data_IF_377343149391
#
_entry.id   IF_377343149391
#
_cell.length_a   1.000
_cell.length_b   1.000
_cell.length_c   1.000
_cell.angle_alpha   90.00
_cell.angle_beta   90.00
_cell.angle_gamma   90.00
#
_symmetry.space_group_name_H-M   'P 1'
#
loop_
_entity.id
_entity.type
_entity.pdbx_description
1 polymer ?
#
# COMPACT_ATOMS: atom_id res chain seq x y z
N UNK A 1 -5.67 -1.40 16.17
CA UNK A 1 -6.54 -0.32 15.92
C UNK A 1 -6.52 0.19 14.55
N UNK A 2 -7.58 -0.63 13.19
CA UNK A 2 -7.28 -0.17 12.09
C UNK A 2 -8.01 1.20 11.70
N UNK A 3 -8.11 1.82 12.84
CA UNK A 3 -8.44 3.44 12.48
C UNK A 3 -7.62 4.44 12.07
N UNK A 4 -5.86 4.15 12.19
CA UNK A 4 -5.45 5.17 11.74
C UNK A 4 -4.66 5.54 10.19
N UNK A 5 -5.17 4.85 9.45
CA UNK A 5 -5.09 4.93 8.15
C UNK A 5 -5.79 5.60 7.10
N UNK A 6 -6.53 6.71 8.47
CA UNK A 6 -7.18 8.03 8.19
C UNK A 6 -7.98 8.66 6.43
N UNK A 7 -8.82 7.78 5.93
CA UNK A 7 -9.60 7.57 4.49
C UNK A 7 -10.99 7.14 4.76
N UNK A 8 -11.70 8.02 5.33
CA UNK A 8 -13.27 7.84 4.91
C UNK A 8 -13.33 7.23 4.46
N UNK A 9 -14.22 5.98 4.57
CA UNK A 9 -14.99 4.37 3.73
C UNK A 9 -13.68 3.73 2.92
N UNK A 10 -12.29 3.82 3.28
CA UNK A 10 -11.26 2.65 2.78
C UNK A 10 -11.99 1.38 3.32
N UNK A 11 -12.78 1.48 4.35
CA UNK A 11 -13.21 -0.39 4.50
C UNK A 11 -14.29 -1.04 2.96
N UNK A 12 -15.25 -0.50 3.22
CA UNK A 12 -16.31 -0.07 1.77
C UNK A 12 -15.33 -0.48 0.49
N UNK A 13 -14.61 0.31 0.19
CA UNK A 13 -13.58 -0.19 -0.80
C UNK A 13 -12.90 -1.66 -1.06
N UNK A 14 -12.07 -1.45 0.11
CA UNK A 14 -11.61 -3.22 0.27
C UNK A 14 -12.95 -4.17 -0.05
N UNK A 15 -14.00 -4.38 0.99
CA UNK A 15 -14.90 -5.15 0.93
C UNK A 15 -15.66 -5.57 -0.62
N UNK A 16 -15.76 -4.07 -1.22
CA UNK A 16 -15.93 -4.17 -2.54
C UNK A 16 -15.21 -4.87 -3.46
N UNK A 17 -14.08 -4.50 -3.47
CA UNK A 17 -12.94 -5.26 -3.82
C UNK A 17 -12.81 -6.79 -3.98
N UNK A 18 -12.72 -7.11 -2.82
CA UNK A 18 -13.24 -9.03 -2.55
C UNK A 18 -13.88 -8.99 -2.52
N UNK A 19 -14.78 -8.41 -2.70
CA UNK A 19 -16.40 -9.02 -3.05
C UNK A 19 -16.25 -9.47 -4.90
N UNK A 20 -15.69 -8.46 -5.55
CA UNK A 20 -15.63 -7.66 -6.85
C UNK A 20 -14.82 -9.00 -7.63
N UNK A 21 -13.60 -9.41 -6.77
CA UNK A 21 -12.55 -10.72 -6.95
C UNK A 21 -13.46 -12.31 -6.53
N UNK A 22 -13.98 -12.56 -6.06
CA UNK A 22 -14.66 -13.44 -5.75
C UNK A 22 -15.60 -14.10 -6.70
N UNK A 23 -16.68 -13.00 -7.21
CA UNK A 23 -17.36 -13.00 -8.71
C UNK A 23 -16.76 -13.58 -9.47
N UNK A 24 -15.29 -12.74 -9.81
CA UNK A 24 -14.73 -12.59 -11.02
C UNK A 24 -14.12 -14.49 -10.96
N UNK A 25 -13.80 -14.97 -9.80
CA UNK A 25 -13.47 -16.03 -9.65
C UNK A 25 -14.53 -17.19 -9.78
N UNK A 26 -15.30 -16.60 -9.37
CA UNK A 26 -16.76 -17.91 -9.86
C UNK A 26 -16.62 -17.85 -11.37
N UNK A 27 -16.73 -16.99 -12.30
CA UNK A 27 -16.72 -16.23 -13.69
C UNK A 27 -15.73 -16.70 -14.07
N UNK A 28 -14.03 -17.72 -13.51
CA UNK A 28 -13.47 -18.27 -14.29
C UNK A 28 -11.76 -16.82 -14.74
N UNK A 29 -12.02 -15.78 -13.99
CA UNK A 29 -11.86 -14.73 -14.64
C UNK A 29 -10.55 -14.25 -13.70
N UNK A 30 -9.45 -13.00 -13.88
CA UNK A 30 -8.42 -12.51 -12.94
C UNK A 30 -9.21 -11.39 -11.81
N UNK A 31 -8.17 -11.34 -10.81
CA UNK A 31 -8.60 -10.47 -9.40
C UNK A 31 -9.16 -9.47 -9.93
N UNK A 32 -10.11 -8.25 -9.44
CA UNK A 32 -9.77 -6.96 -9.39
C UNK A 32 -9.17 -6.12 -8.73
N UNK A 33 -8.24 -5.50 -9.70
CA UNK A 33 -6.89 -4.35 -8.61
C UNK A 33 -7.80 -2.83 -8.53
N UNK A 34 -7.68 -2.38 -7.60
CA UNK A 34 -7.70 -1.07 -7.30
C UNK A 34 -6.53 0.03 -7.98
N UNK A 35 -6.80 0.22 -9.35
CA UNK A 35 -5.32 0.82 -9.79
C UNK A 35 -5.90 2.40 -9.78
N UNK A 36 -4.36 3.11 -9.77
CA UNK A 36 -4.61 4.45 -9.67
C UNK A 36 -5.11 5.52 -11.25
N UNK A 37 -4.60 4.46 -12.14
CA UNK A 37 -5.15 4.81 -13.81
C UNK A 37 -6.90 4.93 -13.87
N UNK A 38 -7.57 4.19 -12.83
CA UNK A 38 -9.07 4.65 -12.73
C UNK A 38 -9.31 5.76 -12.17
N UNK A 39 -8.54 6.44 -11.46
CA UNK A 39 -8.97 7.85 -10.87
C UNK A 39 -9.60 8.68 -11.92
N UNK A 40 -9.36 8.41 -13.59
CA UNK A 40 -9.46 9.06 -14.57
C UNK A 40 -10.63 10.08 -14.83
N UNK A 41 -11.89 8.44 -14.05
CA UNK A 41 -13.12 8.93 -14.47
C UNK A 41 -13.30 9.44 -12.90
N UNK A 42 -13.19 9.96 -12.12
CA UNK A 42 -13.38 10.67 -11.10
C UNK A 42 -12.52 12.06 -11.54
N UNK A 43 -11.58 12.01 -11.97
CA UNK A 43 -10.96 13.24 -12.63
C UNK A 43 -11.99 14.31 -13.53
N UNK A 44 -12.78 13.20 -14.23
CA UNK A 44 -13.67 13.56 -15.04
C UNK A 44 -15.05 14.11 -14.93
N UNK A 45 -15.34 14.02 -13.23
CA UNK A 45 -16.50 14.30 -12.81
C UNK A 45 -17.38 13.01 -12.14
N UNK A 46 -17.17 12.09 -12.76
CA UNK A 46 -17.10 10.63 -12.05
C UNK A 46 -17.35 10.70 -10.24
N UNK A 47 -18.26 11.00 -9.81
CA UNK A 47 -18.36 11.11 -8.28
C UNK A 47 -19.53 10.31 -7.56
N UNK A 48 -20.09 9.59 -9.20
CA UNK A 48 -21.58 8.69 -8.67
C UNK A 48 -21.07 7.04 -8.93
N UNK A 49 -21.30 6.29 -8.40
CA UNK A 49 -21.11 5.12 -8.87
C UNK A 49 -21.56 4.85 -10.14
N UNK A 50 -22.60 5.91 -10.66
CA UNK A 50 -22.86 5.21 -12.35
C UNK A 50 -22.10 5.34 -13.47
N UNK A 51 -20.87 6.10 -13.07
CA UNK A 51 -20.27 6.12 -13.87
C UNK A 51 -19.26 4.78 -14.22
N UNK A 52 -18.79 3.90 -13.12
CA UNK A 52 -18.51 2.73 -13.13
C UNK A 52 -19.28 1.60 -13.39
N UNK A 53 -20.84 2.11 -13.47
CA UNK A 53 -22.18 1.41 -13.82
C UNK A 53 -22.06 1.14 -15.28
N UNK A 54 -21.82 2.70 -15.94
CA UNK A 54 -22.37 2.69 -17.17
C UNK A 54 -20.77 2.29 -17.89
N UNK A 55 -19.58 2.49 -17.19
CA UNK A 55 -18.34 1.42 -17.82
C UNK A 55 -18.60 0.06 -18.45
N UNK A 56 -18.71 -0.59 -17.04
CA UNK A 56 -19.03 -1.83 -17.35
C UNK A 56 -20.44 -2.31 -17.92
N UNK A 57 -21.01 -1.63 -18.21
CA UNK A 57 -22.22 -1.90 -18.81
C UNK A 57 -21.78 -1.73 -20.45
N UNK A 58 -21.19 -0.99 -20.71
CA UNK A 58 -20.04 -0.75 -22.23
C UNK A 58 -19.72 -1.56 -22.42
N UNK A 59 -18.64 -2.14 -21.53
CA UNK A 59 -17.86 -3.43 -21.71
C UNK A 59 -18.87 -4.65 -22.17
N UNK A 60 -19.83 -4.60 -21.31
CA UNK A 60 -20.72 -6.02 -21.74
C UNK A 60 -21.32 -5.64 -23.22
N UNK A 61 -21.87 -4.84 -23.86
CA UNK A 61 -21.75 -4.29 -24.99
C UNK A 61 -21.09 -4.90 -26.08
N UNK A 62 -19.87 -4.37 -25.12
CA UNK A 62 -18.48 -4.60 -26.51
C UNK A 62 -18.13 -6.12 -26.61
N UNK A 63 -18.22 -6.92 -25.54
CA UNK A 63 -18.08 -8.22 -25.89
C UNK A 63 -18.23 -8.62 -27.37
N UNK A 64 -19.37 -8.22 -28.00
CA UNK A 64 -19.20 -8.95 -29.21
C UNK A 64 -18.27 -8.71 -30.34
N UNK A 65 -17.44 -7.40 -29.76
CA UNK A 65 -16.31 -6.94 -30.52
C UNK A 65 -15.31 -7.27 -30.35
N UNK A 66 -14.87 -8.13 -29.63
CA UNK A 66 -13.62 -9.11 -28.96
C UNK A 66 -12.92 -9.47 -30.25
N UNK A 67 -13.34 -10.19 -30.95
CA UNK A 67 -12.38 -10.83 -32.19
C UNK A 67 -12.06 -9.74 -32.84
N UNK A 68 -12.45 -7.93 -33.31
CA UNK A 68 -11.88 -7.27 -33.84
C UNK A 68 -10.69 -6.31 -33.13
N UNK A 69 -10.97 -6.61 -31.42
CA UNK A 69 -9.76 -6.09 -30.92
C UNK A 69 -8.32 -7.13 -30.75
N UNK A 70 -8.94 -8.56 -31.08
CA UNK A 70 -8.22 -9.97 -31.37
C UNK A 70 -7.07 -9.27 -32.79
N UNK A 71 -7.99 -8.87 -33.60
CA UNK A 71 -6.62 -8.68 -34.70
C UNK A 71 -5.51 -7.96 -34.94
N UNK A 72 -5.84 -6.90 -33.28
CA UNK A 72 -4.61 -6.07 -33.49
C UNK A 72 -3.20 -6.54 -33.08
N UNK A 73 -2.19 -6.32 -34.04
CA UNK A 73 -0.70 -6.99 -33.74
C UNK A 73 -0.13 -7.16 -32.23
N UNK A 74 0.57 -7.86 -32.11
CA UNK A 74 1.01 -7.52 -30.77
C UNK A 74 2.59 -6.29 -30.66
N UNK A 75 2.78 -6.14 -31.86
CA UNK A 75 3.85 -4.55 -31.78
C UNK A 75 2.95 -3.92 -31.16
N UNK A 76 1.83 -3.75 -31.87
CA UNK A 76 0.93 -2.17 -31.23
C UNK A 76 1.05 -2.14 -29.80
N UNK A 77 0.82 -3.12 -29.14
CA UNK A 77 0.99 -3.04 -27.65
C UNK A 77 2.25 -2.66 -26.84
N UNK A 78 3.80 -3.38 -27.54
CA UNK A 78 4.28 -2.74 -26.64
C UNK A 78 4.94 -1.25 -26.42
N UNK A 79 4.83 -0.76 -27.10
CA UNK A 79 4.97 1.10 -27.17
C UNK A 79 3.97 1.27 -25.83
N UNK A 80 2.82 1.09 -26.01
CA UNK A 80 2.17 1.68 -25.11
C UNK A 80 2.26 0.72 -23.37
N UNK A 81 3.33 -0.07 -22.95
CA UNK A 81 3.48 -0.55 -22.33
C UNK A 81 4.60 0.09 -21.70
N UNK A 82 6.13 0.10 -22.24
CA UNK A 82 7.18 0.97 -22.54
C UNK A 82 6.42 2.37 -21.29
N UNK A 83 5.31 2.99 -22.34
CA UNK A 83 5.00 4.61 -21.89
C UNK A 83 4.57 4.78 -20.40
N UNK A 84 3.55 3.65 -20.49
CA UNK A 84 3.01 2.94 -19.08
C UNK A 84 3.87 3.03 -17.89
N UNK A 85 4.50 2.11 -18.43
CA UNK A 85 6.65 1.61 -17.32
C UNK A 85 6.75 3.28 -16.85
N UNK A 86 6.80 4.22 -17.79
CA UNK A 86 7.62 5.47 -17.54
C UNK A 86 6.38 6.36 -16.54
N UNK A 87 5.42 6.31 -17.07
CA UNK A 87 4.56 6.83 -16.10
C UNK A 87 4.27 6.57 -14.39
N UNK A 88 4.15 5.09 -14.42
CA UNK A 88 4.67 4.53 -13.03
C UNK A 88 5.78 4.86 -12.60
N UNK A 89 6.67 4.97 -13.14
CA UNK A 89 8.24 5.08 -12.72
C UNK A 89 8.02 7.30 -12.05
N UNK A 90 7.20 7.89 -12.89
CA UNK A 90 6.82 8.79 -13.21
C UNK A 90 6.20 9.35 -11.34
N UNK A 91 5.45 8.25 -10.69
CA UNK A 91 4.62 8.47 -9.73
C UNK A 91 5.61 8.35 -8.41
N UNK A 92 6.64 8.18 -8.51
CA UNK A 92 7.75 7.40 -7.23
C UNK A 92 7.98 9.25 -6.67
N UNK A 93 8.47 10.23 -7.56
CA UNK A 93 8.63 11.52 -6.89
C UNK A 93 7.60 12.29 -6.19
N UNK A 94 6.49 11.60 -6.31
CA UNK A 94 5.11 12.33 -5.94
C UNK A 94 4.57 11.52 -4.55
N UNK A 95 5.65 10.16 -4.33
CA UNK A 95 5.08 9.18 -3.51
C UNK A 95 6.19 9.77 -1.81
N UNK A 96 7.54 10.19 -2.67
CA UNK A 96 8.27 11.41 -1.67
C UNK A 96 7.82 12.32 -1.23
N UNK A 97 7.70 13.24 -2.09
CA UNK A 97 7.48 14.41 -2.05
C UNK A 97 6.13 14.57 -0.62
N UNK A 98 5.02 13.27 -1.03
CA UNK A 98 3.94 13.53 0.18
C UNK A 98 4.61 12.89 1.43
N UNK A 99 5.81 12.62 1.73
CA UNK A 99 6.22 11.98 3.14
C UNK A 99 5.52 10.29 3.15
N UNK A 100 5.20 9.46 2.14
CA UNK A 100 4.89 8.61 2.36
C UNK A 100 6.26 7.57 2.21
N UNK A 101 6.89 8.00 1.41
CA UNK A 101 8.36 7.20 1.74
C UNK A 101 9.62 8.45 1.68
N UNK A 102 10.64 7.82 3.09
CA UNK A 102 12.01 8.60 3.27
C UNK A 102 12.85 7.40 3.03
N UNK A 103 13.40 8.22 1.65
CA UNK A 103 14.74 7.18 1.76
C UNK A 103 16.13 7.96 2.44
N UNK A 104 15.93 8.56 3.30
CA UNK A 104 17.10 8.74 3.84
C UNK A 104 17.07 8.14 5.16
N UNK A 105 15.89 7.05 5.34
CA UNK A 105 16.15 6.30 6.38
C UNK A 105 16.08 5.08 6.23
N UNK A 106 17.37 4.08 6.02
CA UNK A 106 17.52 2.87 5.63
C UNK A 106 16.81 1.74 5.78
N UNK A 107 16.12 2.09 6.70
CA UNK A 107 15.01 0.85 7.25
C UNK A 107 13.90 1.10 5.99
N UNK A 108 13.50 2.09 5.62
CA UNK A 108 12.55 2.65 4.65
C UNK A 108 13.38 2.27 3.00
N UNK A 109 14.34 3.10 2.70
CA UNK A 109 14.62 2.99 1.50
C UNK A 109 15.77 1.62 1.28
N UNK A 110 16.16 1.05 1.61
CA UNK A 110 16.91 -0.10 1.19
C UNK A 110 15.62 -1.23 1.03
N UNK A 111 14.21 -1.34 1.55
CA UNK A 111 12.96 -2.27 0.76
C UNK A 111 12.42 -1.46 -0.09
N UNK A 112 12.36 -0.44 -0.06
CA UNK A 112 11.70 0.26 -0.93
C UNK A 112 12.29 0.09 -2.76
N UNK A 113 13.71 0.24 -2.56
CA UNK A 113 15.11 -0.06 -3.53
C UNK A 113 14.72 -1.64 -3.98
N UNK A 114 15.04 -2.11 -2.90
CA UNK A 114 14.36 -3.97 -3.44
C UNK A 114 13.23 -4.00 -4.59
N UNK A 115 12.21 -3.55 -3.79
CA UNK A 115 10.93 -3.86 -4.46
C UNK A 115 11.45 -2.98 -5.75
N UNK A 116 11.40 -2.19 -6.18
CA UNK A 116 11.79 -1.73 -7.43
C UNK A 116 12.66 -2.44 -8.47
N UNK A 117 13.85 -2.72 -7.42
CA UNK A 117 14.97 -3.45 -8.99
C UNK A 117 14.28 -5.18 -9.10
N UNK A 118 13.54 -5.44 -7.96
CA UNK A 118 13.68 -7.08 -7.87
C UNK A 118 12.08 -7.42 -8.82
N UNK A 119 11.13 -6.83 -8.46
CA UNK A 119 9.74 -6.54 -9.51
C UNK A 119 10.09 -6.78 -11.19
N UNK A 120 10.72 -5.92 -11.54
CA UNK A 120 11.01 -5.96 -13.09
C UNK A 120 12.41 -7.86 -13.14
N UNK A 121 13.21 -7.71 -12.12
CA UNK A 121 14.09 -8.71 -12.43
C UNK A 121 13.31 -10.10 -12.38
N UNK A 122 12.21 -10.31 -11.52
CA UNK A 122 11.38 -11.84 -11.08
C UNK A 122 10.31 -11.39 -12.23
N UNK A 123 9.88 -10.84 -12.96
CA UNK A 123 8.93 -11.05 -13.76
C UNK A 123 7.94 -11.25 -13.73
N UNK A 124 7.76 -11.02 -12.04
CA UNK A 124 6.65 -11.06 -11.53
C UNK A 124 6.25 -10.06 -9.87
N UNK A 125 5.06 -9.54 -10.09
CA UNK A 125 4.92 -8.22 -9.16
C UNK A 125 4.62 -9.13 -7.88
N UNK A 126 4.18 -10.46 -7.22
CA UNK A 126 3.88 -10.69 -5.81
C UNK A 126 5.51 -10.95 -5.50
N UNK A 127 6.09 -11.59 -6.27
CA UNK A 127 7.59 -11.60 -5.81
C UNK A 127 8.70 -10.66 -5.72
N UNK A 128 8.48 -9.76 -5.92
CA UNK A 128 8.79 -8.24 -6.46
C UNK A 128 8.89 -7.38 -5.22
N UNK A 129 7.02 -7.85 -4.25
CA UNK A 129 6.57 -7.56 -3.88
C UNK A 129 7.11 -7.74 -2.21
N UNK A 130 6.98 -8.91 -2.27
CA UNK A 130 7.33 -10.08 -1.04
C UNK A 130 8.98 -9.96 -0.84
N UNK A 131 9.64 -9.46 -2.13
CA UNK A 131 11.09 -9.38 -1.59
C UNK A 131 11.51 -8.36 -0.96
N UNK A 132 10.66 -7.21 -1.03
CA UNK A 132 10.79 -5.73 -0.42
C UNK A 132 10.21 -5.71 0.65
N UNK A 133 9.00 -6.32 1.48
CA UNK A 133 8.50 -6.85 2.53
C UNK A 133 9.31 -7.28 3.78
N UNK A 134 9.95 -8.29 3.00
CA UNK A 134 10.73 -9.73 3.79
C UNK A 134 11.84 -8.83 3.93
N UNK A 135 12.77 -8.25 3.10
CA UNK A 135 14.06 -6.84 3.50
C UNK A 135 13.60 -5.81 4.72
N UNK A 136 12.28 -5.82 4.61
CA UNK A 136 11.79 -4.66 5.92
C UNK A 136 11.67 -5.24 6.86
N UNK A 137 10.90 -6.28 7.07
CA UNK A 137 10.85 -7.43 8.37
C UNK A 137 12.10 -7.55 8.84
N UNK A 138 13.17 -8.15 8.02
CA UNK A 138 14.77 -8.03 8.14
C UNK A 138 15.16 -7.49 9.21
N UNK A 139 15.33 -5.86 8.47
CA UNK A 139 15.86 -4.72 8.91
C UNK A 139 14.67 -4.50 9.99
N UNK A 140 13.65 -4.30 10.38
CA UNK A 140 13.04 -4.32 11.85
C UNK A 140 13.46 -5.50 13.00
N UNK A 141 13.52 -6.21 12.89
CA UNK A 141 14.20 -7.51 13.26
C UNK A 141 15.21 -7.15 14.00
N UNK A 142 16.56 -6.34 13.07
CA UNK A 142 17.84 -6.46 13.90
C UNK A 142 17.81 -5.23 14.35
N UNK A 143 16.93 -4.03 14.38
CA UNK A 143 17.09 -2.90 15.10
C UNK A 143 16.48 -3.15 16.65
N UNK A 144 15.26 -4.30 16.70
CA UNK A 144 14.48 -4.92 17.93
C UNK A 144 15.65 -5.42 18.74
N UNK A 145 16.17 -6.52 17.88
CA UNK A 145 17.22 -6.76 18.94
C UNK A 145 18.43 -6.09 19.35
N UNK A 146 18.95 -5.17 18.33
CA UNK A 146 19.87 -4.08 19.16
C UNK A 146 19.71 -3.57 19.95
N UNK A 147 17.77 -2.88 20.05
CA UNK A 147 17.41 -2.28 21.25
C UNK A 147 17.15 -3.11 22.11
N UNK A 148 16.89 -4.33 22.45
CA UNK A 148 17.00 -5.43 23.42
C UNK A 148 18.51 -5.83 24.05
N UNK A 149 19.40 -5.58 22.98
CA UNK A 149 20.83 -5.78 23.90
C UNK A 149 21.32 -4.72 24.83
N UNK A 150 20.81 -3.42 23.91
CA UNK A 150 20.81 -1.78 24.34
C UNK A 150 20.01 -1.88 25.83
N UNK A 151 18.79 -2.38 25.91
CA UNK A 151 17.74 -2.16 27.03
C UNK A 151 18.73 -3.17 28.51
N UNK A 152 19.35 -4.48 28.15
CA UNK A 152 19.62 -5.32 29.01
C UNK A 152 21.24 -4.75 29.65
N UNK A 153 22.16 -3.97 28.72
CA UNK A 153 23.20 -3.48 29.08
C UNK A 153 22.87 -1.87 29.78
N UNK A 154 22.05 -0.89 29.68
CA UNK A 154 21.47 -0.18 30.40
C UNK A 154 20.45 -0.29 31.59
N UNK A 155 19.49 -1.19 31.68
CA UNK A 155 18.22 -2.03 32.32
C UNK A 155 19.32 -2.22 33.92
N UNK A 156 20.56 -3.09 33.52
CA UNK A 156 22.04 -3.70 34.90
C UNK A 156 22.27 -2.79 35.48
N UNK A 157 22.68 -1.34 34.97
CA UNK A 157 23.39 0.25 35.22
C UNK A 157 22.25 0.92 36.02
N UNK A 158 20.99 0.80 36.02
CA UNK A 158 20.20 1.63 36.93
C UNK A 158 19.01 0.57 37.43
N UNK A 159 19.00 -0.34 38.67
CA UNK A 159 18.32 -0.23 39.70
C UNK A 159 17.66 0.74 40.76
N UNK A 160 16.64 1.46 40.25
CA UNK A 160 16.47 2.55 41.25
C UNK A 160 15.53 1.13 42.32
N UNK A 161 16.24 0.71 42.97
CA UNK A 161 15.95 0.03 44.52
C UNK A 161 16.01 1.25 45.64
N UNK A 162 14.91 2.11 45.87
CA UNK A 162 14.53 3.08 46.81
C UNK A 162 13.18 2.77 46.85
N UNK A 163 12.36 1.61 47.17
CA UNK A 163 11.33 1.39 47.65
C UNK A 163 10.98 2.67 48.85
N UNK A 164 9.82 3.71 48.96
CA UNK A 164 9.34 4.28 49.94
C UNK A 164 7.49 4.65 49.41
N UNK A 165 7.09 3.57 49.95
CA UNK A 165 5.31 3.60 49.91
C UNK A 165 5.15 4.69 51.29
N UNK A 166 3.70 5.13 50.80
CA UNK A 166 3.51 6.23 52.13
C UNK A 166 4.10 7.00 53.06
N UNK A 167 3.50 8.13 52.05
CA UNK A 167 2.87 9.37 52.82
C UNK A 167 2.32 10.42 52.01
N UNK A 168 0.52 9.82 51.79
CA UNK A 168 -0.24 10.77 52.35
C UNK A 168 -0.61 12.12 51.72
N UNK A 169 -1.86 12.70 51.34
CA UNK A 169 -1.92 13.93 51.05
C UNK A 169 -1.79 14.82 50.47
N UNK A 170 -2.54 15.49 49.10
CA UNK A 170 -3.61 16.32 49.05
C UNK A 170 -4.11 16.54 47.83
N UNK A 171 -5.55 17.15 47.52
CA UNK A 171 -6.00 17.66 46.80
C UNK A 171 -6.32 17.21 45.53
N UNK A 172 -7.44 16.87 44.80
CA UNK A 172 -8.06 18.20 44.61
C UNK A 172 -7.85 19.36 43.77
N UNK A 173 -8.07 19.57 42.58
CA UNK A 173 -9.13 19.58 41.65
C UNK A 173 -9.00 19.69 39.93
N UNK A 174 -9.81 19.94 38.70
CA UNK A 174 -9.70 19.36 37.38
C UNK A 174 -9.86 21.32 36.87
N UNK A 175 -9.40 21.01 35.79
CA UNK A 175 -10.21 22.12 34.51
C UNK A 175 -9.45 22.77 33.89
N UNK A 176 -9.99 23.35 32.77
CA UNK A 176 -9.76 24.17 31.44
C UNK A 176 -8.29 24.72 31.00
N UNK A 177 -8.50 24.77 29.46
CA UNK A 177 -9.19 25.45 28.49
C UNK A 177 -8.68 24.12 27.55
#
# INVERSE_FOLDING_TARGET
NIARIGLPGAYWVFVSAGAGTLLSAYMFSTPVIVLGESFAGVLAGGRTGITAITMGCLFLISWPFYPVCASVPIFASSPILVVLGAQLLALLPSTVERGLLNFEDMTQGFPAFCTIVLMPFLFDLEDGIAAGLFSWGVLQMLDLAGAGIQRLRYGARHSPLKRRSSSFSKSEKPGVY
#
